data_IF_143012763406
#
_entry.id   IF_143012763406
#
_cell.length_a   1.000
_cell.length_b   1.000
_cell.length_c   1.000
_cell.angle_alpha   90.00
_cell.angle_beta   90.00
_cell.angle_gamma   90.00
#
_symmetry.space_group_name_H-M   'P 1'
#
loop_
_entity.id
_entity.type
_entity.pdbx_description
1 polymer ?
#
# COMPACT_ATOMS: atom_id res chain seq x y z
N UNK A 1 -3.25 -18.54 8.70
CA UNK A 1 -3.07 -17.74 7.73
C UNK A 1 -3.11 -16.35 8.16
N UNK A 2 -1.50 -15.87 8.45
CA UNK A 2 -1.05 -14.58 9.20
C UNK A 2 -1.81 -13.40 8.19
N UNK A 3 -1.86 -12.21 8.69
CA UNK A 3 -2.50 -11.68 8.02
C UNK A 3 -1.72 -10.29 8.42
N UNK A 4 -1.24 -9.35 7.51
CA UNK A 4 -0.94 -8.04 7.93
C UNK A 4 -1.34 -7.25 6.87
N UNK A 5 -0.75 -5.94 7.51
CA UNK A 5 -1.40 -4.62 6.91
C UNK A 5 -0.81 -3.88 6.75
N UNK A 6 -0.72 -3.07 4.89
CA UNK A 6 0.26 -2.62 4.50
C UNK A 6 -0.41 -1.13 3.72
N UNK A 7 0.30 -0.14 4.99
CA UNK A 7 -0.14 1.06 4.36
C UNK A 7 0.91 1.56 3.31
N UNK A 8 0.07 2.43 2.56
CA UNK A 8 0.43 3.32 1.20
C UNK A 8 0.08 4.83 1.83
N UNK A 9 1.70 5.49 1.61
CA UNK A 9 1.64 6.57 1.40
C UNK A 9 2.32 7.37 -0.03
N UNK A 10 1.45 8.53 -0.45
CA UNK A 10 2.81 9.18 -1.63
C UNK A 10 2.73 10.39 -0.90
N UNK A 11 3.30 11.78 -1.27
CA UNK A 11 3.65 12.64 -1.20
C UNK A 11 1.93 13.65 -1.54
N UNK A 12 1.38 13.22 -2.55
CA UNK A 12 0.02 14.65 -3.49
C UNK A 12 -0.86 13.48 -2.51
N UNK A 13 -1.49 13.90 -2.22
CA UNK A 13 -2.92 13.50 -1.78
C UNK A 13 -4.47 13.04 -3.00
N UNK A 14 -3.79 13.76 -3.93
CA UNK A 14 -5.13 13.06 -4.52
C UNK A 14 -4.42 11.92 -6.21
N UNK A 15 -2.92 12.40 -5.73
CA UNK A 15 -2.44 10.48 -6.26
C UNK A 15 -2.79 9.66 -5.08
N UNK A 16 -2.96 9.74 -3.70
CA UNK A 16 -2.96 8.48 -2.96
C UNK A 16 -4.65 8.64 -3.37
N UNK A 17 -5.35 8.86 -3.08
CA UNK A 17 -6.84 9.31 -3.78
C UNK A 17 -7.32 8.19 -4.81
N UNK A 18 -6.23 7.89 -5.97
CA UNK A 18 -6.10 7.45 -7.32
C UNK A 18 -5.81 6.01 -7.05
N UNK A 19 -4.73 5.76 -6.20
CA UNK A 19 -3.84 4.94 -5.74
C UNK A 19 -5.20 4.10 -5.67
N UNK A 20 -5.82 4.77 -3.60
CA UNK A 20 -6.49 3.78 -3.22
C UNK A 20 -7.80 3.30 -4.37
N UNK A 21 -8.26 4.11 -4.64
CA UNK A 21 -9.36 3.60 -6.16
C UNK A 21 -9.00 2.78 -7.32
N UNK A 22 -7.90 2.79 -7.32
CA UNK A 22 -7.29 2.05 -8.35
C UNK A 22 -6.88 0.52 -7.65
N UNK A 23 -6.45 0.50 -6.54
CA UNK A 23 -6.05 -0.77 -5.57
C UNK A 23 -7.66 -1.57 -5.28
N UNK A 24 -8.39 -0.63 -5.07
CA UNK A 24 -9.96 -1.19 -4.76
C UNK A 24 -10.05 -1.70 -6.27
N UNK A 25 -10.30 -1.25 -7.00
CA UNK A 25 -10.98 -1.88 -8.30
C UNK A 25 -10.36 -3.32 -8.69
N UNK A 26 -9.16 -4.23 -8.21
CA UNK A 26 -8.60 -5.09 -8.57
C UNK A 26 -9.66 -6.51 -7.39
N UNK A 27 -9.88 -7.29 -8.08
CA UNK A 27 -10.92 -8.40 -7.35
C UNK A 27 -10.06 -8.33 -6.28
N UNK A 28 -8.62 -9.37 -6.12
CA UNK A 28 -8.32 -9.67 -5.55
C UNK A 28 -7.87 -8.71 -3.76
N UNK A 29 -8.00 -7.10 -4.02
CA UNK A 29 -7.71 -6.73 -3.33
C UNK A 29 -9.37 -5.79 -2.31
N UNK A 30 -10.47 -6.49 -3.60
CA UNK A 30 -11.75 -5.79 -3.44
C UNK A 30 -12.13 -5.65 -1.72
N UNK A 31 -12.90 -4.75 -1.51
CA UNK A 31 -12.76 -4.58 0.34
C UNK A 31 -11.89 -5.02 1.52
N UNK A 32 -10.55 -5.28 1.00
CA UNK A 32 -9.48 -4.91 1.62
C UNK A 32 -8.77 -3.62 1.90
N UNK A 33 -9.62 -2.67 0.61
CA UNK A 33 -8.56 -1.12 0.70
C UNK A 33 -9.39 -0.16 1.91
N UNK A 34 -8.88 0.10 2.88
CA UNK A 34 -9.49 1.38 3.40
C UNK A 34 -8.74 2.30 3.16
N UNK A 35 -9.51 3.54 3.23
CA UNK A 35 -8.84 4.56 3.01
C UNK A 35 -8.69 5.34 4.83
N UNK A 36 -7.55 5.74 5.32
CA UNK A 36 -6.62 6.60 6.52
C UNK A 36 -6.96 8.03 6.29
N UNK A 37 -7.42 8.70 6.77
CA UNK A 37 -7.92 10.40 6.51
C UNK A 37 -7.90 10.17 8.03
N UNK A 38 -6.61 11.30 8.27
CA UNK A 38 -6.75 11.91 9.60
C UNK A 38 -7.60 12.77 9.58
N UNK A 39 -7.94 12.61 11.38
CA UNK A 39 -9.07 13.56 12.01
C UNK A 39 -8.26 15.53 11.42
N UNK A 40 -9.11 16.57 11.41
CA UNK A 40 -8.15 17.29 11.38
C UNK A 40 -8.13 17.80 12.77
N UNK A 41 -7.22 18.49 12.54
CA UNK A 41 -6.62 19.36 14.11
C UNK A 41 -7.61 20.69 14.32
N UNK A 42 -8.27 20.82 15.68
CA UNK A 42 -8.88 22.56 15.52
C UNK A 42 -8.45 23.31 14.71
N UNK A 43 -9.09 24.24 14.19
CA UNK A 43 -8.63 25.04 13.45
C UNK A 43 -8.43 25.08 11.78
N UNK A 44 -7.98 23.69 11.32
CA UNK A 44 -7.75 23.54 10.32
C UNK A 44 -9.46 22.49 9.27
N UNK A 45 -9.69 23.44 8.17
CA UNK A 45 -10.99 23.06 7.14
C UNK A 45 -10.61 21.47 6.58
N UNK A 46 -10.99 20.43 7.03
CA UNK A 46 -11.25 19.50 6.30
C UNK A 46 -9.90 18.25 6.59
N UNK A 47 -10.47 16.86 6.99
CA UNK A 47 -9.69 15.61 6.83
C UNK A 47 -8.63 15.34 5.62
N UNK A 48 -7.02 15.63 6.11
CA UNK A 48 -6.56 15.31 4.50
C UNK A 48 -6.07 13.96 4.69
N UNK A 49 -6.28 13.45 3.39
CA UNK A 49 -6.23 11.33 3.39
C UNK A 49 -4.58 11.38 3.46
N UNK A 50 -4.35 10.80 4.45
CA UNK A 50 -2.87 11.00 5.18
C UNK A 50 -2.06 9.19 4.62
N UNK A 51 -3.03 7.87 4.29
CA UNK A 51 -2.49 6.87 3.89
C UNK A 51 -3.82 6.09 3.24
N UNK A 52 -3.41 5.02 2.44
CA UNK A 52 -4.10 3.97 2.35
C UNK A 52 -3.64 3.04 2.81
N UNK A 53 -4.85 2.12 3.18
CA UNK A 53 -4.58 0.51 4.44
C UNK A 53 -4.76 -0.54 3.71
N UNK A 54 -3.92 -1.04 3.08
CA UNK A 54 -4.38 -2.46 2.38
C UNK A 54 -4.54 -4.26 3.35
N UNK A 55 -5.41 -4.35 3.89
CA UNK A 55 -5.13 -5.85 4.51
C UNK A 55 -4.80 -6.54 3.33
N UNK A 56 -3.56 -7.57 3.55
CA UNK A 56 -2.88 -8.19 2.95
C UNK A 56 -2.15 -9.69 3.52
N UNK A 57 -1.92 -10.64 2.73
CA UNK A 57 -1.72 -12.13 3.41
C UNK A 57 -0.55 -12.61 2.17
N UNK A 58 0.06 -13.18 2.43
CA UNK A 58 0.83 -14.14 1.30
C UNK A 58 0.46 -14.39 0.34
N UNK A 59 -0.91 -14.63 0.48
CA UNK A 59 -1.68 -15.34 -1.39
C UNK A 59 -1.88 -13.79 -1.40
N UNK A 60 -2.25 -12.32 -1.13
CA UNK A 60 -2.90 -11.52 -1.81
C UNK A 60 -1.57 -10.50 -2.11
N UNK A 61 -0.22 -10.34 -1.67
CA UNK A 61 0.98 -9.96 -1.81
C UNK A 61 1.13 -9.93 -3.02
N UNK A 62 0.80 -10.63 -4.02
CA UNK A 62 1.48 -10.86 -5.60
C UNK A 62 0.24 -10.38 -6.12
N UNK A 63 -1.14 -10.08 -6.22
CA UNK A 63 -1.79 -9.24 -6.63
C UNK A 63 -2.08 -7.59 -6.11
N UNK A 64 -1.44 -7.41 -4.86
CA UNK A 64 -0.86 -6.20 -4.73
C UNK A 64 0.14 -5.48 -5.16
N UNK A 65 1.31 -6.46 -5.41
CA UNK A 65 2.39 -5.82 -6.38
C UNK A 65 2.09 -5.90 -7.49
N UNK A 66 1.31 -6.48 -8.33
CA UNK A 66 1.33 -6.57 -9.65
C UNK A 66 0.14 -4.74 -9.75
N UNK A 67 -0.56 -5.21 -8.77
CA UNK A 67 -1.84 -3.40 -9.47
C UNK A 67 -0.87 -2.51 -9.05
N UNK A 68 0.14 -2.44 -8.26
CA UNK A 68 0.94 -1.52 -7.49
C UNK A 68 1.78 -0.48 -8.43
N UNK A 69 2.85 -1.92 -9.48
CA UNK A 69 3.41 -1.74 -10.44
C UNK A 69 2.99 -1.47 -11.70
N UNK A 70 1.61 -1.97 -11.91
CA UNK A 70 0.55 -1.74 -13.11
C UNK A 70 0.53 0.01 -12.59
N UNK A 71 0.01 0.72 -11.71
CA UNK A 71 -0.64 1.92 -11.35
C UNK A 71 1.04 2.65 -11.88
N UNK A 72 2.02 2.82 -11.34
CA UNK A 72 3.41 2.83 -11.32
C UNK A 72 4.01 3.08 -13.05
N UNK A 73 3.41 2.14 -13.72
CA UNK A 73 4.02 1.94 -14.87
C UNK A 73 3.07 3.05 -16.02
N UNK A 74 1.55 3.36 -16.13
CA UNK A 74 0.73 3.82 -16.11
C UNK A 74 1.07 5.31 -15.59
N UNK A 75 2.07 5.69 -15.42
CA UNK A 75 1.93 7.36 -14.68
C UNK A 75 3.68 7.06 -14.90
N UNK A 76 3.59 8.38 -16.19
CA UNK A 76 5.17 9.09 -16.55
C UNK A 76 6.16 9.71 -15.71
N UNK A 77 5.41 10.08 -14.48
CA UNK A 77 6.10 11.28 -13.80
C UNK A 77 6.29 10.35 -12.37
N UNK A 78 7.57 9.89 -12.00
CA UNK A 78 8.40 8.95 -11.07
C UNK A 78 7.90 9.27 -9.21
N UNK A 79 6.48 9.30 -9.35
CA UNK A 79 5.41 9.15 -7.60
C UNK A 79 6.30 8.36 -7.01
N UNK A 80 7.15 8.35 -6.03
CA UNK A 80 7.70 7.46 -5.03
C UNK A 80 6.87 7.22 -4.31
N UNK A 81 6.70 5.75 -3.79
CA UNK A 81 5.41 5.61 -3.24
C UNK A 81 5.89 4.80 -1.80
N UNK A 82 5.51 5.20 -1.11
CA UNK A 82 5.92 4.44 0.48
C UNK A 82 5.20 3.91 1.02
N UNK A 83 5.53 2.04 1.17
CA UNK A 83 4.76 1.52 2.05
C UNK A 83 5.24 0.81 3.28
N UNK A 84 4.36 0.61 4.14
CA UNK A 84 4.96 0.55 5.43
C UNK A 84 4.20 -0.85 5.82
N UNK A 85 4.98 -2.07 5.79
CA UNK A 85 3.88 -2.91 6.12
C UNK A 85 4.57 -3.49 7.71
N UNK A 86 3.08 -3.91 8.25
CA UNK A 86 3.07 -4.44 9.50
C UNK A 86 2.33 -5.55 9.74
N UNK A 87 3.13 -6.89 10.17
CA UNK A 87 3.13 -7.80 10.18
C UNK A 87 2.20 -8.23 11.47
N UNK A 88 1.51 -9.92 11.46
CA UNK A 88 0.75 -10.36 12.80
C UNK A 88 1.47 -9.59 14.11
N UNK A 89 2.85 -10.29 14.04
CA UNK A 89 3.72 -9.97 15.49
C UNK A 89 4.06 -8.91 15.77
N UNK A 90 3.51 -7.54 14.76
CA UNK A 90 3.36 -6.46 15.10
C UNK A 90 5.10 -5.22 14.55
N UNK A 91 6.01 -6.18 13.80
CA UNK A 91 7.24 -5.73 13.52
C UNK A 91 6.60 -5.02 12.10
N UNK A 92 6.92 -4.04 11.86
CA UNK A 92 6.93 -2.71 10.41
C UNK A 92 8.08 -2.89 9.62
N UNK A 93 7.81 -2.87 8.45
CA UNK A 93 9.15 -3.01 7.37
C UNK A 93 8.81 -1.86 6.55
N UNK A 94 9.26 -0.71 6.22
CA UNK A 94 9.07 0.24 5.35
C UNK A 94 10.08 0.15 4.38
N UNK A 95 9.69 0.73 2.95
CA UNK A 95 9.91 -0.13 1.65
C UNK A 95 10.00 1.03 0.70
N UNK A 96 10.36 1.75 -0.30
CA UNK A 96 10.11 2.72 -0.94
C UNK A 96 9.99 2.45 -2.69
N UNK A 97 9.35 2.62 -3.27
CA UNK A 97 9.25 1.88 -4.68
C UNK A 97 8.68 2.95 -5.22
N UNK A 98 9.51 3.01 -6.82
CA UNK A 98 9.38 3.79 -7.40
C UNK A 98 9.47 3.44 -9.23
N UNK A 99 10.04 2.34 -9.63
CA UNK A 99 10.31 1.87 -10.88
C UNK A 99 9.71 0.44 -10.59
N UNK A 100 9.28 -0.54 -12.01
CA UNK A 100 9.24 -1.55 -11.93
C UNK A 100 10.25 -2.83 -12.00
N UNK A 101 11.29 -1.81 -11.68
CA UNK A 101 12.66 -3.16 -11.18
C UNK A 101 12.43 -3.38 -9.65
N UNK A 102 11.88 -2.60 -9.02
CA UNK A 102 11.71 -2.67 -7.61
C UNK A 102 10.11 -3.63 -7.33
N UNK A 103 9.78 -4.43 -8.21
CA UNK A 103 8.53 -5.55 -8.36
C UNK A 103 8.79 -6.70 -7.70
N UNK A 104 10.03 -7.29 -8.18
CA UNK A 104 10.27 -8.68 -7.54
C UNK A 104 11.00 -8.53 -6.35
N UNK A 105 11.70 -7.41 -5.79
CA UNK A 105 12.31 -7.50 -4.49
C UNK A 105 11.04 -7.14 -3.34
N UNK A 106 10.11 -5.62 -3.89
CA UNK A 106 9.20 -6.23 -3.14
C UNK A 106 8.08 -7.19 -2.76
N UNK A 107 7.88 -7.59 -4.12
CA UNK A 107 6.80 -9.11 -3.69
C UNK A 107 7.83 -10.01 -2.54
N UNK A 108 8.88 -10.68 -2.70
CA UNK A 108 9.82 -11.05 -2.14
C UNK A 108 9.84 -10.86 -0.70
N UNK A 109 10.08 -9.62 -0.75
CA UNK A 109 10.07 -9.06 0.52
C UNK A 109 8.71 -8.88 1.59
N UNK A 110 7.63 -8.89 0.78
CA UNK A 110 6.43 -8.24 1.16
C UNK A 110 5.84 -10.16 1.88
N UNK A 111 6.11 -11.09 0.94
CA UNK A 111 5.91 -12.64 1.19
C UNK A 111 6.58 -13.24 2.14
N UNK A 112 7.89 -12.86 2.48
CA UNK A 112 8.79 -13.09 3.36
C UNK A 112 8.15 -12.38 4.70
N UNK A 113 8.28 -10.89 4.93
CA UNK A 113 7.54 -10.64 5.74
C UNK A 113 6.36 -10.84 6.68
N UNK A 114 5.55 -11.45 5.66
CA UNK A 114 3.98 -11.53 5.95
C UNK A 114 4.18 -13.50 6.62
N UNK A 115 4.95 -13.96 5.87
CA UNK A 115 4.63 -15.35 6.47
C UNK A 115 5.80 -15.81 7.52
N UNK A 116 6.48 -14.99 8.01
CA UNK A 116 7.72 -15.07 9.10
C UNK A 116 6.49 -15.10 10.36
N UNK A 117 5.38 -14.29 10.31
CA UNK A 117 4.25 -13.97 11.73
C UNK A 117 3.87 -15.67 11.86
N UNK A 118 4.18 -16.80 11.31
CA UNK A 118 3.40 -18.43 11.12
C UNK A 118 3.78 -18.88 12.77
#
# INVERSE_FOLDING_TARGET
>A
MSSGTIEVSVSEPDELRRLGAWLRDEEPLRGRVKFSVRSPLPGQMGGVLESVVVIATSSTAPALCTALFGWLKHRRDAAKVDLKITNAAGKELTLRCGSADDATELLESMRDFLGEGA
#
